data_IF_473813650822
#
_entry.id   IF_473813650822
#
_cell.length_a   1.000
_cell.length_b   1.000
_cell.length_c   1.000
_cell.angle_alpha   90.00
_cell.angle_beta   90.00
_cell.angle_gamma   90.00
#
_symmetry.space_group_name_H-M   'P 1'
#
loop_
_entity.id
_entity.type
_entity.pdbx_description
1 polymer ?
#
# COMPACT_ATOMS: atom_id res chain seq x y z
N UNK A 1 2.04 1.79 -8.33
CA UNK A 1 1.59 1.11 -6.93
C UNK A 1 2.86 1.77 -6.38
N UNK A 2 3.11 1.85 -5.57
CA UNK A 2 4.28 2.47 -4.51
C UNK A 2 5.00 1.81 -4.10
N UNK A 3 6.35 1.17 -4.50
CA UNK A 3 7.43 0.12 -3.81
C UNK A 3 8.11 0.96 -2.94
N UNK A 4 7.85 0.42 -1.85
CA UNK A 4 8.27 1.12 -0.42
C UNK A 4 9.72 0.13 0.59
N UNK A 5 10.78 0.27 0.80
CA UNK A 5 11.36 -0.04 1.64
C UNK A 5 11.82 0.58 3.38
N UNK A 6 11.41 0.19 4.29
CA UNK A 6 11.53 0.66 5.63
C UNK A 6 13.19 -0.14 6.17
N UNK A 7 14.10 0.48 6.68
CA UNK A 7 15.19 -0.22 7.05
C UNK A 7 15.92 0.55 8.25
N UNK A 8 15.48 -0.28 9.04
CA UNK A 8 15.78 0.40 10.67
C UNK A 8 16.50 -0.80 11.28
N UNK A 9 17.25 -0.90 11.99
CA UNK A 9 17.78 -1.95 13.32
C UNK A 9 16.70 -1.99 14.24
N UNK A 10 16.36 -1.17 14.58
CA UNK A 10 14.80 -1.22 15.87
C UNK A 10 13.64 -1.43 15.44
N UNK A 11 13.08 -2.75 15.97
CA UNK A 11 11.65 -3.36 15.45
C UNK A 11 10.41 -2.17 15.29
N UNK A 12 10.55 -1.43 16.43
CA UNK A 12 9.67 -0.49 16.89
C UNK A 12 9.88 0.47 15.77
N UNK A 13 10.03 1.11 15.31
CA UNK A 13 10.64 2.22 14.85
C UNK A 13 9.95 1.84 13.48
N UNK A 14 10.45 0.94 12.73
CA UNK A 14 9.76 0.01 11.76
C UNK A 14 8.50 0.02 11.44
N UNK A 15 7.45 -0.58 12.45
CA UNK A 15 6.59 -1.24 13.07
C UNK A 15 6.05 0.11 12.94
N UNK A 16 6.31 1.34 13.34
CA UNK A 16 5.75 2.78 13.38
C UNK A 16 5.37 3.39 12.21
N UNK A 17 6.28 3.19 11.44
CA UNK A 17 6.44 3.72 9.74
C UNK A 17 5.88 3.05 9.14
N UNK A 18 5.61 1.69 8.90
CA UNK A 18 4.69 1.03 8.32
C UNK A 18 3.06 0.51 8.86
N UNK A 19 2.84 1.06 9.82
CA UNK A 19 1.79 1.33 10.08
C UNK A 19 1.35 2.74 9.62
N UNK A 20 1.90 3.57 10.14
CA UNK A 20 1.74 5.13 9.57
C UNK A 20 1.79 5.25 7.87
N UNK A 21 2.28 4.40 7.07
CA UNK A 21 2.30 4.37 5.79
C UNK A 21 1.67 3.80 5.05
N UNK A 22 0.86 2.18 5.75
CA UNK A 22 -0.53 2.02 5.64
C UNK A 22 -1.47 3.08 5.84
N UNK A 23 -2.16 3.61 6.73
CA UNK A 23 -3.14 4.38 7.22
C UNK A 23 -2.62 5.57 6.22
N UNK A 24 -1.53 5.92 5.59
CA UNK A 24 -1.68 7.30 4.93
C UNK A 24 -1.47 6.72 3.20
N UNK A 25 -1.56 5.62 2.91
CA UNK A 25 -2.19 5.40 1.66
C UNK A 25 -3.10 5.11 1.42
N UNK A 26 -4.32 4.48 2.74
CA UNK A 26 -5.41 4.45 2.37
C UNK A 26 -6.27 5.93 2.54
N UNK A 27 -5.48 6.96 3.36
CA UNK A 27 -6.33 8.04 3.40
C UNK A 27 -5.92 8.92 2.23
N UNK A 28 -5.00 8.48 1.20
CA UNK A 28 -4.56 9.38 0.21
C UNK A 28 -4.75 8.31 -1.20
N UNK A 29 -5.62 7.06 -1.22
CA UNK A 29 -5.37 6.28 -2.27
C UNK A 29 -4.60 6.24 -3.06
N UNK A 30 -3.51 5.73 -2.62
CA UNK A 30 -1.95 5.72 -3.12
C UNK A 30 -1.49 3.76 -2.81
N UNK A 31 -1.97 3.20 -3.40
CA UNK A 31 -1.27 1.58 -3.44
C UNK A 31 0.01 1.14 -3.17
N UNK A 32 0.52 1.08 -1.79
CA UNK A 32 1.33 0.70 -1.50
C UNK A 32 2.01 -0.69 -1.38
N UNK A 33 3.63 -0.95 -1.85
CA UNK A 33 4.22 -2.42 -1.47
C UNK A 33 5.31 -2.00 -0.52
N UNK A 34 5.28 -2.71 0.94
CA UNK A 34 6.32 -2.11 1.31
C UNK A 34 7.11 -3.62 1.98
N UNK A 35 7.95 -3.43 2.06
CA UNK A 35 8.84 -4.41 2.91
C UNK A 35 9.79 -3.61 4.18
N UNK A 36 9.99 -4.17 4.77
CA UNK A 36 10.96 -3.73 6.30
C UNK A 36 12.13 -4.67 6.66
N UNK A 37 12.88 -4.29 6.26
CA UNK A 37 14.09 -4.56 6.57
C UNK A 37 15.15 -4.07 7.79
N UNK A 38 15.85 -4.91 8.40
CA UNK A 38 16.54 -4.75 9.39
C UNK A 38 17.89 -4.25 9.68
N UNK A 39 18.25 -4.88 8.37
CA UNK A 39 20.00 -4.09 8.14
C UNK A 39 19.58 -3.50 6.50
N UNK A 40 21.24 -2.88 6.42
CA UNK A 40 21.16 -1.98 5.11
C UNK A 40 21.89 -2.99 4.09
N UNK A 41 22.64 -4.17 4.79
CA UNK A 41 22.96 -5.62 3.50
C UNK A 41 21.69 -6.02 2.63
N UNK A 42 21.27 -6.05 3.88
CA UNK A 42 19.29 -6.59 3.42
C UNK A 42 18.88 -5.94 1.99
N UNK A 43 19.01 -4.26 2.48
CA UNK A 43 18.01 -3.90 1.30
C UNK A 43 19.35 -3.81 -0.02
N UNK A 44 20.58 -3.58 0.10
CA UNK A 44 21.54 -3.61 -1.04
C UNK A 44 21.30 -4.70 -1.51
N UNK A 45 21.01 -5.94 -0.95
CA UNK A 45 20.81 -7.35 -1.75
C UNK A 45 19.35 -7.39 -2.72
N UNK A 46 18.89 -7.21 -2.14
CA UNK A 46 17.20 -7.14 -2.43
C UNK A 46 17.07 -5.93 -3.70
N UNK A 47 17.99 -4.98 -3.96
CA UNK A 47 18.12 -3.82 -4.87
C UNK A 47 18.54 -4.80 -5.94
N UNK A 48 19.30 -5.75 -5.91
CA UNK A 48 20.26 -6.23 -7.07
C UNK A 48 19.02 -6.59 -8.20
N UNK A 49 17.62 -6.87 -7.77
CA UNK A 49 17.13 -7.66 -8.37
C UNK A 49 15.47 -7.13 -7.94
N UNK A 50 15.57 -6.16 -7.31
CA UNK A 50 14.03 -5.26 -6.81
C UNK A 50 14.34 -3.68 -7.34
N UNK A 51 13.39 -2.79 -7.76
CA UNK A 51 13.36 -0.99 -7.53
C UNK A 51 12.60 -0.79 -6.53
N UNK A 52 13.20 0.12 -5.88
CA UNK A 52 12.27 0.78 -4.92
C UNK A 52 11.87 2.13 -5.52
N UNK A 53 10.30 2.74 -5.24
CA UNK A 53 10.70 4.31 -5.76
C UNK A 53 11.13 5.23 -4.08
N UNK A 54 10.67 4.68 -3.32
CA UNK A 54 11.63 5.22 -1.45
C UNK A 54 12.06 4.25 -0.97
N UNK A 55 12.89 4.67 -0.32
CA UNK A 55 13.70 4.10 1.16
C UNK A 55 13.22 4.89 2.15
N UNK A 56 12.84 4.47 3.53
CA UNK A 56 13.13 5.14 4.43
C UNK A 56 14.20 4.28 5.61
N UNK A 57 15.18 5.34 5.62
CA UNK A 57 16.78 4.66 6.03
C UNK A 57 16.83 5.48 7.34
N UNK A 58 17.15 4.67 8.35
CA UNK A 58 17.94 4.66 9.53
C UNK A 58 19.46 4.68 8.76
N UNK A 59 19.62 5.79 9.99
CA UNK A 59 21.23 6.08 9.30
C UNK A 59 22.02 5.39 10.23
N UNK A 60 21.85 5.07 11.55
CA UNK A 60 22.73 4.55 12.78
C UNK A 60 22.08 3.18 12.59
N UNK A 61 22.97 2.53 11.95
CA UNK A 61 22.83 0.74 11.78
C UNK A 61 24.03 -0.12 12.41
N UNK A 62 23.81 -1.07 12.78
CA UNK A 62 25.10 -1.70 13.71
C UNK A 62 26.35 -1.58 12.67
N UNK A 63 26.18 -2.56 11.29
CA UNK A 63 26.97 -3.22 10.16
C UNK A 63 27.15 -2.27 9.30
N UNK A 64 25.93 -2.03 8.20
CA UNK A 64 26.28 -1.44 7.15
C UNK A 64 25.47 0.19 7.79
N UNK A 65 26.15 1.70 7.86
CA UNK A 65 25.20 2.64 7.97
C UNK A 65 24.06 3.47 7.02
N UNK A 66 23.41 4.12 6.91
CA UNK A 66 22.18 4.26 5.86
C UNK A 66 23.31 5.25 4.93
N UNK A 67 24.34 5.70 5.78
CA UNK A 67 25.40 6.93 4.57
C UNK A 67 25.72 5.79 3.65
N UNK A 68 26.79 4.68 4.23
CA UNK A 68 27.21 3.81 3.59
C UNK A 68 26.28 3.30 2.34
N UNK A 69 25.25 2.73 2.75
CA UNK A 69 24.27 2.31 1.99
C UNK A 69 23.21 3.36 1.06
N UNK A 70 23.30 4.98 1.25
CA UNK A 70 22.96 5.43 0.01
C UNK A 70 24.09 5.86 -0.59
N UNK A 71 25.34 5.65 -0.10
CA UNK A 71 27.09 5.35 -1.21
C UNK A 71 26.57 4.63 -1.99
N UNK A 72 26.55 3.29 -1.57
CA UNK A 72 26.26 1.89 -2.69
C UNK A 72 24.85 2.74 -3.55
N UNK A 73 23.80 2.47 -3.38
CA UNK A 73 22.94 2.96 -4.00
C UNK A 73 23.67 4.09 -5.04
N UNK A 74 23.66 5.38 -5.11
CA UNK A 74 24.01 6.48 -5.48
C UNK A 74 25.27 6.12 -6.70
N UNK A 75 26.43 5.95 -5.88
CA UNK A 75 27.59 5.72 -6.43
C UNK A 75 27.87 4.17 -7.47
N UNK A 76 27.59 3.13 -6.28
CA UNK A 76 27.52 1.88 -6.99
C UNK A 76 26.47 1.27 -7.66
N UNK A 77 25.77 1.49 -7.85
CA UNK A 77 24.38 1.39 -8.73
C UNK A 77 23.91 2.16 -9.19
N UNK A 78 24.06 3.21 -9.72
CA UNK A 78 23.99 4.91 -10.45
C UNK A 78 22.37 5.07 -10.35
N UNK A 79 21.83 4.78 -9.06
CA UNK A 79 20.11 5.21 -8.80
C UNK A 79 20.26 5.86 -8.11
N UNK A 80 19.77 6.80 -9.33
CA UNK A 80 19.14 8.43 -8.72
C UNK A 80 17.91 8.36 -8.62
N UNK A 81 16.77 7.39 -9.15
CA UNK A 81 15.50 7.70 -9.27
C UNK A 81 14.55 7.11 -7.97
N UNK A 82 15.91 6.44 -6.90
CA UNK A 82 14.93 6.11 -5.84
C UNK A 82 15.19 7.36 -4.45
N UNK A 83 13.95 7.68 -4.10
CA UNK A 83 14.04 8.93 -3.47
C UNK A 83 14.01 8.36 -1.89
N UNK A 84 15.53 9.16 -0.95
CA UNK A 84 15.53 8.58 0.75
C UNK A 84 15.21 9.35 1.21
N UNK A 85 14.37 9.20 2.02
CA UNK A 85 13.95 9.72 3.18
C UNK A 85 14.85 8.90 4.71
N UNK A 86 15.62 10.25 5.11
CA UNK A 86 16.75 9.47 6.44
C UNK A 86 15.76 9.66 7.60
N UNK A 87 16.51 8.56 8.02
CA UNK A 87 15.46 8.51 10.02
C UNK A 87 16.53 9.07 10.28
N UNK A 88 16.96 9.94 11.67
CA UNK A 88 18.02 9.28 12.48
C UNK A 88 17.51 10.60 14.13
N UNK A 89 18.03 9.86 14.96
CA UNK A 89 18.52 10.72 16.40
C UNK A 89 19.49 11.63 16.52
N UNK A 90 20.21 11.90 15.38
CA UNK A 90 21.03 12.92 15.21
C UNK A 90 21.17 13.79 14.24
N UNK A 91 20.50 15.21 14.63
CA UNK A 91 20.39 16.39 13.19
C UNK A 91 22.09 16.84 12.89
N UNK A 92 23.17 16.08 13.22
CA UNK A 92 24.52 16.48 12.51
C UNK A 92 24.47 15.69 11.58
N UNK A 93 24.08 14.70 11.03
CA UNK A 93 24.14 13.80 10.05
C UNK A 93 23.14 14.15 8.85
N UNK A 94 22.28 15.17 9.11
CA UNK A 94 21.75 16.26 8.06
C UNK A 94 22.59 16.60 6.85
N UNK A 95 23.55 17.01 7.15
CA UNK A 95 24.67 17.86 6.32
C UNK A 95 25.55 16.70 5.89
N UNK A 96 25.62 15.29 6.43
CA UNK A 96 26.94 14.55 5.56
C UNK A 96 25.84 13.65 4.31
N UNK A 97 24.77 13.54 4.77
CA UNK A 97 23.72 12.93 3.89
C UNK A 97 23.57 13.71 2.60
N UNK A 98 23.67 15.08 2.61
CA UNK A 98 23.47 15.83 1.61
C UNK A 98 23.86 15.37 -0.10
N UNK A 99 25.18 15.09 0.35
CA UNK A 99 26.27 14.67 -0.71
C UNK A 99 25.33 13.29 -1.31
N UNK A 100 23.73 12.86 -1.61
CA UNK A 100 23.51 11.40 -1.51
C UNK A 100 21.57 12.13 -1.83
N UNK A 101 22.07 13.44 -2.44
CA UNK A 101 20.59 13.92 -2.59
C UNK A 101 18.96 13.02 -1.43
N UNK A 102 19.47 13.73 -0.74
CA UNK A 102 18.08 13.24 0.30
C UNK A 102 16.81 13.58 0.28
N UNK A 103 15.93 13.37 -0.70
CA UNK A 103 14.34 13.37 -0.88
C UNK A 103 13.93 14.45 0.79
N UNK A 104 13.93 13.93 1.98
CA UNK A 104 13.65 14.16 3.02
C UNK A 104 14.53 13.85 4.19
N UNK A 105 14.35 14.68 5.40
CA UNK A 105 14.90 13.81 6.96
C UNK A 105 14.13 14.12 7.74
N UNK A 106 13.74 13.21 8.86
CA UNK A 106 13.04 13.32 9.86
C UNK A 106 13.70 12.59 10.58
N UNK A 107 13.87 14.19 11.62
CA UNK A 107 14.09 13.40 13.07
C UNK A 107 13.47 12.84 14.00
N UNK A 108 14.31 11.53 14.96
CA UNK A 108 13.88 10.99 15.88
C UNK A 108 13.23 11.68 17.18
N UNK A 109 11.95 11.77 17.49
CA UNK A 109 11.29 10.72 18.01
C UNK A 109 10.19 11.07 16.89
N UNK A 110 10.33 10.13 15.97
CA UNK A 110 9.33 9.91 14.73
C UNK A 110 7.61 10.34 15.29
N UNK A 111 6.62 10.95 14.76
CA UNK A 111 5.56 11.03 14.86
C UNK A 111 4.62 11.12 13.67
N UNK A 112 3.11 10.81 13.63
CA UNK A 112 2.69 10.69 12.32
C UNK A 112 2.17 11.92 11.88
N UNK A 113 2.57 13.00 12.01
CA UNK A 113 2.63 13.81 11.30
C UNK A 113 3.99 14.52 10.15
N UNK A 114 5.17 14.26 11.04
CA UNK A 114 5.73 14.15 10.29
C UNK A 114 6.19 13.40 8.83
N UNK A 115 5.60 11.90 9.07
CA UNK A 115 5.80 11.19 8.10
C UNK A 115 4.41 11.67 7.26
N UNK A 116 3.58 11.95 7.81
CA UNK A 116 2.62 12.58 6.94
C UNK A 116 2.96 13.60 5.90
N UNK A 117 3.53 14.72 6.60
CA UNK A 117 4.17 15.84 5.54
C UNK A 117 5.49 15.18 4.73
N UNK A 118 6.21 14.38 4.94
CA UNK A 118 7.15 13.68 4.03
C UNK A 118 6.35 12.89 3.04
N UNK A 119 5.59 11.79 3.26
CA UNK A 119 4.47 11.11 2.35
C UNK A 119 3.87 12.11 1.31
N UNK A 120 3.06 13.68 1.33
CA UNK A 120 2.59 14.12 0.48
C UNK A 120 3.39 14.80 0.13
N UNK A 121 4.78 15.18 0.18
CA UNK A 121 5.43 15.60 -0.36
C UNK A 121 6.32 14.75 -1.62
N UNK A 122 6.27 13.51 -0.77
CA UNK A 122 6.45 12.14 -2.25
C UNK A 122 5.67 12.05 -3.14
N UNK A 123 4.25 11.59 -2.86
CA UNK A 123 2.98 11.65 -3.39
C UNK A 123 3.13 12.63 -4.86
N UNK A 124 3.75 14.13 -4.74
CA UNK A 124 3.51 15.28 -4.87
C UNK A 124 4.92 15.05 -5.77
N UNK A 125 6.00 15.00 -5.84
CA UNK A 125 7.04 14.65 -6.39
C UNK A 125 6.89 13.43 -7.61
N UNK A 126 6.62 12.35 -7.06
CA UNK A 126 6.41 11.30 -7.74
C UNK A 126 5.34 11.11 -9.16
N UNK A 127 4.11 12.48 -8.83
CA UNK A 127 3.44 12.89 -9.58
C UNK A 127 1.77 11.25 -9.31
N UNK A 128 2.11 10.81 -8.15
CA UNK A 128 0.70 9.91 -7.93
C UNK A 128 -0.22 10.53 -7.64
N UNK A 129 -1.24 9.93 -8.50
CA UNK A 129 -2.72 10.30 -8.30
C UNK A 129 -3.48 9.11 -7.63
N UNK A 130 -4.52 9.89 -6.73
CA UNK A 130 -5.15 8.27 -5.65
C UNK A 130 -5.83 7.99 -7.37
N UNK A 131 -5.76 6.22 -7.67
CA UNK A 131 -6.42 5.86 -8.79
C UNK A 131 -7.79 5.86 -9.06
N UNK A 132 -8.22 5.81 -9.92
CA UNK A 132 -10.04 5.81 -10.31
C UNK A 132 -10.58 4.93 -11.43
N UNK A 133 -11.26 4.11 -11.07
CA UNK A 133 -12.03 3.99 -11.59
C UNK A 133 -12.88 4.59 -12.51
N UNK A 134 -13.20 4.34 -14.23
CA UNK A 134 -13.76 4.84 -15.02
C UNK A 134 -14.84 4.03 -15.83
N UNK A 135 -16.28 5.13 -15.35
CA UNK A 135 -17.13 4.28 -16.13
C UNK A 135 -18.67 5.42 -16.96
N UNK A 136 -18.95 4.65 -17.74
CA UNK A 136 -19.88 5.81 -19.11
C UNK A 136 -21.49 5.25 -18.11
N UNK A 137 -22.00 6.26 -18.21
CA UNK A 137 -23.65 6.35 -18.22
C UNK A 137 -24.36 7.01 -19.49
N UNK A 138 -24.96 6.52 -20.32
CA UNK A 138 -25.04 7.32 -21.70
C UNK A 138 -23.75 7.91 -22.02
N UNK A 139 -23.97 9.28 -22.48
CA UNK A 139 -22.59 9.87 -23.18
C UNK A 139 -21.89 10.52 -21.88
N UNK A 140 -22.41 10.17 -20.66
CA UNK A 140 -21.29 10.89 -19.45
C UNK A 140 -19.92 10.01 -19.38
N UNK A 141 -19.44 10.26 -18.68
CA UNK A 141 -17.99 9.73 -18.08
C UNK A 141 -17.85 9.89 -16.44
N UNK A 142 -18.13 8.63 -15.62
CA UNK A 142 -17.93 8.96 -14.00
C UNK A 142 -16.49 8.50 -13.64
N UNK A 143 -15.87 9.08 -12.77
CA UNK A 143 -14.74 8.44 -12.46
C UNK A 143 -14.69 8.76 -10.70
N UNK A 144 -14.43 7.81 -10.17
CA UNK A 144 -14.87 7.09 -8.58
C UNK A 144 -13.18 6.67 -8.47
N UNK A 145 -12.79 7.25 -6.98
CA UNK A 145 -11.48 6.69 -6.57
C UNK A 145 -11.75 5.17 -6.31
N UNK A 146 -10.68 4.24 -6.87
CA UNK A 146 -10.53 3.04 -6.52
C UNK A 146 -11.11 2.77 -4.57
N UNK A 147 -10.04 3.47 -3.85
CA UNK A 147 -10.35 3.34 -2.34
C UNK A 147 -11.94 3.25 -1.81
N UNK A 148 -12.59 4.39 -2.52
CA UNK A 148 -14.08 4.55 -2.20
C UNK A 148 -14.92 3.45 -2.58
N UNK A 149 -14.45 2.51 -3.57
CA UNK A 149 -15.50 1.58 -4.13
C UNK A 149 -15.25 0.17 -3.21
N UNK A 150 -16.56 -0.43 -2.96
CA UNK A 150 -17.00 -1.11 -1.97
C UNK A 150 -17.10 -2.28 -2.54
N UNK A 151 -17.93 -2.24 -3.71
CA UNK A 151 -18.31 -3.63 -4.20
C UNK A 151 -18.77 -3.25 -5.58
N UNK A 152 -18.85 -4.54 -6.46
CA UNK A 152 -19.48 -4.35 -7.78
C UNK A 152 -20.85 -5.11 -7.80
N UNK A 153 -22.14 -4.81 -8.41
CA UNK A 153 -22.65 -6.39 -8.42
C UNK A 153 -23.70 -6.46 -9.75
N UNK A 154 -23.41 -7.34 -10.58
CA UNK A 154 -23.87 -7.61 -11.78
C UNK A 154 -25.56 -8.17 -11.66
N UNK A 155 -26.13 -7.83 -12.79
CA UNK A 155 -27.46 -8.07 -13.44
C UNK A 155 -27.70 -8.32 -14.54
N UNK A 156 -27.62 -9.15 -15.54
CA UNK A 156 -27.62 -9.87 -16.68
C UNK A 156 -26.64 -8.84 -17.10
N UNK A 157 -26.91 -7.14 -18.43
CA UNK A 157 -25.67 -6.93 -18.46
C UNK A 157 -25.75 -5.95 -18.18
N UNK A 158 -26.19 -5.57 -16.68
CA UNK A 158 -26.32 -4.24 -16.04
C UNK A 158 -25.47 -4.20 -14.60
N UNK A 159 -24.03 -3.62 -14.52
CA UNK A 159 -23.18 -3.52 -13.47
C UNK A 159 -23.56 -2.11 -12.24
N UNK A 160 -23.97 -2.22 -11.26
CA UNK A 160 -24.82 -1.58 -10.35
C UNK A 160 -22.99 -1.45 -9.44
N UNK A 161 -22.34 -0.13 -9.62
CA UNK A 161 -20.90 0.18 -8.61
C UNK A 161 -21.68 0.84 -7.17
N UNK A 162 -21.00 0.25 -6.00
CA UNK A 162 -21.49 0.79 -4.76
C UNK A 162 -19.96 1.68 -4.42
N UNK A 163 -20.00 2.87 -4.02
CA UNK A 163 -19.21 3.27 -3.32
C UNK A 163 -19.11 4.82 -2.55
N UNK A 164 -18.68 4.71 -0.95
CA UNK A 164 -19.23 5.65 -0.42
C UNK A 164 -21.15 5.54 -0.03
N UNK A 165 -21.30 6.07 -0.05
CA UNK A 165 -22.94 6.11 0.56
C UNK A 165 -23.57 6.40 -0.69
N UNK A 166 -23.25 6.01 -2.11
CA UNK A 166 -23.75 5.87 -3.42
C UNK A 166 -23.75 4.75 -3.94
N UNK A 167 -24.73 4.85 -5.32
CA UNK A 167 -25.32 3.24 -5.98
C UNK A 167 -25.03 3.85 -7.35
N UNK A 168 -24.21 3.54 -8.70
CA UNK A 168 -24.40 3.57 -9.71
C UNK A 168 -24.96 2.44 -10.50
N UNK A 169 -25.76 2.69 -11.68
CA UNK A 169 -25.48 1.22 -13.01
C UNK A 169 -24.86 1.97 -13.84
N UNK A 170 -24.25 1.32 -14.74
CA UNK A 170 -23.71 1.49 -16.12
C UNK A 170 -23.68 -0.15 -16.80
N UNK A 171 -23.98 -0.16 -17.97
CA UNK A 171 -23.53 -0.83 -19.15
C UNK A 171 -21.94 -2.09 -18.35
N UNK A 172 -22.00 -3.04 -18.60
CA UNK A 172 -20.92 -3.77 -18.29
C UNK A 172 -20.89 -5.54 -17.83
N UNK A 173 -19.90 -5.60 -17.63
CA UNK A 173 -19.48 -7.33 -16.98
C UNK A 173 -18.36 -6.78 -15.95
N UNK A 174 -18.39 -7.53 -15.36
CA UNK A 174 -17.58 -7.77 -13.74
C UNK A 174 -16.56 -8.61 -14.61
N UNK A 175 -15.97 -9.28 -15.39
CA UNK A 175 -14.67 -9.77 -16.15
C UNK A 175 -14.15 -8.46 -16.35
N UNK A 176 -15.01 -7.18 -17.73
CA UNK A 176 -13.97 -6.58 -18.05
C UNK A 176 -13.61 -5.26 -16.84
N UNK A 177 -14.38 -5.23 -15.79
CA UNK A 177 -14.27 -4.56 -14.77
C UNK A 177 -12.98 -5.29 -13.81
N UNK A 178 -12.92 -6.35 -13.40
CA UNK A 178 -12.05 -7.17 -12.86
C UNK A 178 -10.38 -7.11 -14.01
N UNK A 179 -10.57 -6.79 -15.26
CA UNK A 179 -9.21 -6.73 -16.06
C UNK A 179 -8.80 -5.64 -15.73
N UNK A 180 -9.59 -3.91 -15.39
CA UNK A 180 -9.53 -3.13 -15.04
C UNK A 180 -8.98 -2.74 -14.17
N UNK A 181 -9.34 -3.53 -13.07
CA UNK A 181 -8.81 -3.36 -11.58
C UNK A 181 -8.07 -4.41 -11.03
N UNK A 182 -7.13 -5.17 -12.17
CA UNK A 182 -6.10 -6.30 -11.76
C UNK A 182 -5.46 -6.06 -11.13
N UNK A 183 -4.63 -4.61 -10.74
CA UNK A 183 -4.03 -4.30 -9.92
C UNK A 183 -3.87 -4.02 -8.25
N UNK A 184 -5.68 -4.30 -8.36
CA UNK A 184 -5.88 -3.66 -7.29
C UNK A 184 -6.99 -4.95 -6.53
N UNK A 185 -6.37 -5.63 -5.28
CA UNK A 185 -6.91 -7.21 -5.55
C UNK A 185 -8.33 -7.48 -4.99
N UNK A 186 -8.85 -6.86 -6.18
CA UNK A 186 -10.59 -7.17 -5.62
C UNK A 186 -10.81 -8.27 -6.15
N UNK A 187 -11.76 -8.90 -5.80
CA UNK A 187 -12.22 -10.38 -5.45
C UNK A 187 -13.72 -10.87 -5.89
N UNK A 188 -13.72 -11.98 -6.38
CA UNK A 188 -14.74 -12.79 -7.06
C UNK A 188 -15.33 -13.35 -5.97
N UNK A 189 -16.33 -13.22 -5.13
CA UNK A 189 -16.53 -13.83 -4.03
C UNK A 189 -18.23 -14.95 -5.10
N UNK A 190 -18.61 -14.17 -5.57
CA UNK A 190 -19.99 -14.90 -6.22
C UNK A 190 -19.83 -14.17 -7.99
N UNK A 191 -20.51 -15.34 -8.70
CA UNK A 191 -20.48 -14.85 -10.28
C UNK A 191 -21.13 -13.47 -10.59
N UNK A 192 -21.84 -12.77 -9.55
CA UNK A 192 -22.24 -11.54 -9.50
C UNK A 192 -22.02 -10.48 -8.43
N UNK A 193 -20.75 -10.82 -7.88
CA UNK A 193 -20.21 -9.91 -7.12
C UNK A 193 -18.82 -9.68 -6.87
N UNK A 194 -17.98 -8.63 -7.38
CA UNK A 194 -16.88 -8.32 -7.08
C UNK A 194 -16.73 -7.23 -6.22
N UNK A 195 -15.94 -7.44 -4.96
CA UNK A 195 -15.81 -6.45 -3.98
C UNK A 195 -13.85 -6.62 -3.57
N UNK A 196 -13.67 -5.38 -3.32
CA UNK A 196 -12.71 -4.75 -2.75
C UNK A 196 -12.56 -5.04 -1.45
N UNK A 197 -11.74 -5.93 -1.15
CA UNK A 197 -11.21 -6.33 0.19
C UNK A 197 -10.91 -5.24 1.20
N UNK A 198 -10.22 -4.02 1.08
CA UNK A 198 -10.05 -3.21 2.16
C UNK A 198 -11.51 -2.32 2.48
N UNK A 199 -12.68 -2.85 2.06
CA UNK A 199 -13.81 -2.79 2.59
C UNK A 199 -14.85 -3.91 3.43
N UNK A 200 -13.67 -5.13 3.61
CA UNK A 200 -14.66 -6.24 4.20
C UNK A 200 -14.21 -6.12 6.09
N UNK A 201 -16.15 -5.80 6.38
CA UNK A 201 -15.73 -5.88 7.38
C UNK A 201 -15.69 -7.08 9.28
N UNK A 202 -16.23 -8.15 8.14
CA UNK A 202 -16.83 -9.31 8.68
C UNK A 202 -16.44 -9.92 7.29
N UNK A 203 -15.64 -11.42 7.33
CA UNK A 203 -16.18 -12.72 6.12
C UNK A 203 -16.10 -13.84 7.36
N UNK A 204 -17.02 -14.92 6.75
CA UNK A 204 -17.57 -16.00 7.40
C UNK A 204 -17.24 -17.22 5.90
N UNK A 205 -17.64 -18.80 6.37
CA UNK A 205 -17.54 -19.67 5.25
C UNK A 205 -18.18 -19.29 4.10
N UNK A 206 -19.61 -18.30 4.26
CA UNK A 206 -20.56 -18.48 3.01
C UNK A 206 -20.91 -17.40 2.86
N UNK A 207 -20.23 -15.68 3.77
CA UNK A 207 -20.58 -14.62 3.02
C UNK A 207 -19.76 -13.55 3.75
N UNK A 208 -19.83 -12.48 3.25
CA UNK A 208 -18.49 -11.38 3.50
C UNK A 208 -19.70 -10.10 3.71
N UNK A 209 -19.85 -9.48 4.87
CA UNK A 209 -20.13 -8.30 5.50
C UNK A 209 -19.29 -6.61 5.29
N UNK A 210 -19.97 -6.15 3.85
CA UNK A 210 -19.11 -5.25 3.87
C UNK A 210 -19.57 -4.03 4.77
N UNK A 211 -17.93 -3.04 4.49
CA UNK A 211 -18.33 -1.77 5.88
C UNK A 211 -19.05 -1.12 5.86
N UNK A 212 -20.09 -0.92 4.81
CA UNK A 212 -21.99 -0.52 5.20
C UNK A 212 -22.88 -1.62 5.46
N UNK A 213 -22.32 -2.47 6.32
CA UNK A 213 -23.21 -3.67 6.75
C UNK A 213 -23.74 -4.30 5.45
N UNK A 214 -23.66 -4.51 4.09
CA UNK A 214 -24.51 -5.62 3.19
C UNK A 214 -23.76 -6.58 3.55
N UNK A 215 -24.26 -7.81 3.63
CA UNK A 215 -24.03 -9.20 3.62
C UNK A 215 -24.25 -9.57 2.37
N UNK A 216 -22.57 -10.06 1.80
CA UNK A 216 -23.12 -10.58 0.21
C UNK A 216 -22.52 -12.10 0.26
N UNK A 217 -23.58 -13.19 -0.51
CA UNK A 217 -22.99 -14.49 -0.41
C UNK A 217 -21.55 -14.94 -0.95
N UNK A 218 -21.22 -15.58 -0.61
CA UNK A 218 -19.68 -16.57 -1.71
C UNK A 218 -20.09 -17.53 -2.09
N UNK A 219 -19.82 -17.89 -3.55
CA UNK A 219 -20.33 -19.09 -3.85
C UNK A 219 -19.47 -20.29 -3.54
N UNK A 220 -20.46 -21.41 -3.34
CA UNK A 220 -19.51 -22.32 -3.25
C UNK A 220 -17.97 -23.22 -3.70
N UNK A 221 -18.17 -22.34 -4.90
CA UNK A 221 -17.14 -22.66 -5.97
C UNK A 221 -15.74 -21.71 -5.52
N UNK A 222 -16.14 -20.57 -4.89
CA UNK A 222 -14.88 -19.40 -4.27
C UNK A 222 -14.68 -19.51 -3.23
N UNK A 223 -15.37 -20.36 -1.94
CA UNK A 223 -15.51 -20.42 -0.61
C UNK A 223 -13.63 -20.81 -0.50
N UNK A 224 -13.02 -21.75 -0.98
CA UNK A 224 -12.10 -22.33 -0.99
C UNK A 224 -11.01 -21.13 -0.95
N UNK A 225 -11.01 -20.24 -2.75
CA UNK A 225 -10.23 -19.56 -2.84
C UNK A 225 -9.98 -17.77 -1.70
N UNK A 226 -11.09 -17.54 -1.14
CA UNK A 226 -11.40 -16.65 -0.14
C UNK A 226 -11.12 -17.04 0.76
N UNK A 227 -10.88 -17.71 1.49
CA UNK A 227 -10.41 -18.82 2.51
C UNK A 227 -8.60 -18.63 2.83
N UNK A 228 -8.37 -19.14 1.80
CA UNK A 228 -6.93 -19.02 1.61
C UNK A 228 -6.82 -17.79 1.34
N UNK A 229 -7.09 -16.39 1.03
CA UNK A 229 -6.90 -15.15 0.75
C UNK A 229 -6.69 -14.84 2.33
N UNK A 230 -7.73 -14.86 2.99
CA UNK A 230 -8.42 -14.71 4.06
C UNK A 230 -7.10 -15.11 5.39
N UNK A 231 -6.51 -16.48 4.93
CA UNK A 231 -5.17 -16.89 5.99
C UNK A 231 -4.21 -15.96 5.80
N UNK A 232 -3.73 -15.44 4.33
CA UNK A 232 -3.00 -14.92 4.31
C UNK A 232 -3.11 -13.34 4.65
N UNK A 233 -4.13 -12.47 4.83
CA UNK A 233 -4.44 -11.15 5.27
C UNK A 233 -4.21 -11.61 6.41
N UNK A 234 -4.49 -12.37 7.60
CA UNK A 234 -4.82 -12.60 8.88
C UNK A 234 -3.14 -13.28 8.98
N UNK A 235 -2.52 -13.97 8.54
CA UNK A 235 -0.69 -14.19 8.97
C UNK A 235 0.15 -13.12 8.37
N UNK A 236 -0.31 -12.46 7.45
CA UNK A 236 0.41 -11.02 7.40
C UNK A 236 0.07 -9.89 8.47
N UNK A 237 -1.13 -10.36 9.53
CA UNK A 237 -1.32 -9.11 10.42
C UNK A 237 -0.90 -10.31 11.48
N UNK A 238 -1.16 -11.39 11.79
CA UNK A 238 -0.83 -12.16 13.00
C UNK A 238 1.25 -11.84 12.96
N UNK A 239 1.64 -12.02 12.49
CA UNK A 239 3.31 -11.94 11.93
C UNK A 239 3.27 -10.84 12.32
N UNK A 240 2.78 -9.86 11.95
CA UNK A 240 2.83 -8.34 12.57
C UNK A 240 2.70 -8.21 13.92
N UNK A 241 1.42 -8.65 14.93
CA UNK A 241 1.06 -8.72 16.10
C UNK A 241 1.99 -9.59 16.50
N UNK A 242 2.74 -10.87 16.34
CA UNK A 242 3.34 -11.79 17.37
C UNK A 242 4.61 -10.95 17.48
N UNK A 243 5.50 -9.65 17.15
CA UNK A 243 6.25 -8.87 17.27
C UNK A 243 5.76 -7.82 17.99
N UNK A 244 4.44 -7.24 18.25
CA UNK A 244 3.81 -6.35 19.78
C UNK A 244 4.04 -6.66 20.79
N UNK A 245 3.88 -8.25 21.43
CA UNK A 245 3.43 -8.92 21.85
C UNK A 245 4.93 -9.74 23.16
N UNK A 246 5.86 -9.24 22.71
CA UNK A 246 7.31 -9.56 23.48
C UNK A 246 8.52 -8.36 24.10
#
# INVERSE_FOLDING_TARGET
>A
MLKIAIVDDENNICAFVEKSLLKLSKKYGIYTDIDVLYSGEALIQLMEDSFYDVVFLDIKMEKLSGIDVSRQIRNTMGNEATQIIYISGNTEYAIEVFDFDPFHFLPKPLDEEKIEKAFVKLIRKLNLKAEAFTYKVGHDIFKVPIKDILYFESHKREVTIYYNKKTEKFYGTLENIYLQLSKFDFLFIHKSYLINPIHIRRCTYESVEMSNHIVLPISQSKRKEIREKQLELVNNEEEKNEYFNI
#
